data_IF_853351442540
#
_entry.id   IF_853351442540
#
_cell.length_a   1.000
_cell.length_b   1.000
_cell.length_c   1.000
_cell.angle_alpha   90.00
_cell.angle_beta   90.00
_cell.angle_gamma   90.00
#
_symmetry.space_group_name_H-M   'P 1'
#
loop_
_entity.id
_entity.type
_entity.pdbx_description
1 polymer ?
#
# COMPACT_ATOMS: atom_id res chain seq x y z
N UNK A 1 5.36 14.42 -0.14
CA UNK A 1 3.82 13.81 -0.28
C UNK A 1 3.32 15.05 -0.15
N UNK A 2 2.06 15.68 -0.58
CA UNK A 2 1.44 16.60 -0.90
C UNK A 2 0.05 16.99 -1.21
N UNK A 3 -0.25 18.18 -1.06
CA UNK A 3 -1.86 18.18 -0.25
C UNK A 3 -2.37 19.37 -1.53
N UNK A 4 -2.66 18.71 -2.65
CA UNK A 4 -2.68 19.01 -3.92
C UNK A 4 -2.84 18.66 -5.47
N UNK A 5 -2.62 19.31 -6.70
CA UNK A 5 -2.05 19.21 -8.01
C UNK A 5 -1.27 18.30 -7.88
N UNK A 6 0.36 19.09 -6.84
CA UNK A 6 1.81 18.63 -7.53
C UNK A 6 1.87 17.02 -6.64
N UNK A 7 2.09 16.06 -7.58
CA UNK A 7 2.37 14.85 -6.60
C UNK A 7 1.01 13.77 -7.10
N UNK A 8 1.81 12.62 -8.06
CA UNK A 8 1.17 12.24 -9.34
C UNK A 8 0.46 11.30 -8.05
N UNK A 9 -0.56 11.16 -7.59
CA UNK A 9 -1.75 9.78 -7.37
C UNK A 9 -2.70 9.88 -8.43
N UNK A 10 -3.53 9.10 -9.01
CA UNK A 10 -4.76 8.96 -9.73
C UNK A 10 -5.34 9.25 -8.75
N UNK A 11 -6.48 10.94 -9.25
CA UNK A 11 -7.58 10.86 -7.99
C UNK A 11 -8.81 9.85 -8.37
N UNK A 12 -8.74 8.95 -9.11
CA UNK A 12 -9.49 7.69 -9.06
C UNK A 12 -8.83 6.47 -8.94
N UNK A 13 -9.19 5.32 -8.73
CA UNK A 13 -8.92 4.20 -8.55
C UNK A 13 -9.10 3.24 -10.19
N UNK A 14 -8.65 2.08 -10.59
CA UNK A 14 -8.91 1.77 -11.79
C UNK A 14 -10.01 1.02 -11.77
N UNK A 15 -10.78 0.83 -12.30
CA UNK A 15 -12.28 0.63 -12.57
C UNK A 15 -13.26 1.32 -11.37
N UNK A 16 -12.47 2.41 -10.53
CA UNK A 16 -13.15 3.30 -9.66
C UNK A 16 -14.38 4.39 -10.46
N UNK A 17 -15.41 4.76 -9.96
CA UNK A 17 -16.19 5.74 -9.82
C UNK A 17 -16.26 6.74 -9.88
N UNK A 18 -15.01 6.91 -8.66
CA UNK A 18 -15.33 8.11 -7.22
C UNK A 18 -13.70 9.13 -7.39
N UNK A 19 -14.13 10.54 -7.75
CA UNK A 19 -13.17 11.08 -7.61
C UNK A 19 -12.83 11.89 -6.22
N UNK A 20 -11.50 11.20 -5.56
CA UNK A 20 -10.89 11.25 -4.36
C UNK A 20 -10.44 12.94 -4.36
N UNK A 21 -10.80 13.33 -3.03
CA UNK A 21 -10.47 14.70 -2.60
C UNK A 21 -8.84 14.98 -2.55
N UNK A 22 -8.32 15.94 -2.45
CA UNK A 22 -6.92 16.42 -2.19
C UNK A 22 -6.61 16.01 -0.75
N UNK A 23 -7.82 15.58 0.50
CA UNK A 23 -7.17 14.98 1.94
C UNK A 23 -7.38 13.66 1.75
N UNK A 24 -7.99 13.02 0.98
CA UNK A 24 -8.18 11.83 0.29
C UNK A 24 -6.58 11.07 0.02
N UNK A 25 -6.62 11.88 -1.26
CA UNK A 25 -4.69 11.42 -1.81
C UNK A 25 -3.65 11.66 -0.63
N UNK A 26 -4.00 12.72 0.07
CA UNK A 26 -3.10 12.68 1.06
C UNK A 26 -2.77 11.72 2.21
N UNK A 27 -4.33 11.44 2.12
CA UNK A 27 -4.18 10.86 3.70
C UNK A 27 -3.95 9.17 2.80
N UNK A 28 -3.66 8.66 1.27
CA UNK A 28 -3.80 7.33 1.16
C UNK A 28 -2.13 7.27 1.23
N UNK A 29 -1.60 7.92 0.28
CA UNK A 29 -0.54 8.55 0.38
C UNK A 29 0.88 8.73 1.27
N UNK A 30 0.36 9.53 2.35
CA UNK A 30 0.81 9.33 3.54
C UNK A 30 1.01 7.94 4.11
N UNK A 31 -0.07 7.19 4.32
CA UNK A 31 0.02 6.68 4.64
C UNK A 31 0.31 4.96 4.14
N UNK A 32 0.87 5.35 2.88
CA UNK A 32 1.71 4.34 1.80
C UNK A 32 3.56 4.84 2.25
N UNK A 33 3.95 5.72 2.77
CA UNK A 33 4.83 6.03 2.65
C UNK A 33 4.97 5.47 4.45
N UNK A 34 4.02 5.79 4.95
CA UNK A 34 4.59 5.39 6.72
C UNK A 34 5.13 3.81 6.44
N UNK A 35 4.14 3.18 5.54
CA UNK A 35 4.04 1.83 5.40
C UNK A 35 5.58 1.04 5.12
N UNK A 36 5.92 2.12 3.95
CA UNK A 36 7.44 1.89 3.54
C UNK A 36 8.61 2.18 4.48
N UNK A 37 8.40 3.55 5.59
CA UNK A 37 9.40 3.41 6.59
C UNK A 37 8.97 2.06 7.49
N UNK A 38 8.03 1.70 7.92
CA UNK A 38 7.98 0.43 8.43
C UNK A 38 8.56 -0.76 8.23
N UNK A 39 8.51 -1.10 7.04
CA UNK A 39 9.62 -1.85 6.44
C UNK A 39 10.87 -1.57 6.59
N UNK A 40 11.28 -0.65 6.49
CA UNK A 40 12.80 -0.04 6.29
C UNK A 40 13.13 -0.45 7.47
N UNK A 41 12.40 0.27 8.82
CA UNK A 41 12.73 0.16 9.68
C UNK A 41 13.33 -1.09 9.87
N UNK A 42 12.00 -2.20 9.78
CA UNK A 42 12.34 -3.67 10.63
C UNK A 42 13.59 -4.37 9.74
N UNK A 43 13.49 -4.28 8.33
CA UNK A 43 14.39 -4.81 7.57
C UNK A 43 16.29 -4.47 7.56
N UNK A 44 16.88 -2.64 7.99
CA UNK A 44 17.56 -2.62 8.38
C UNK A 44 18.20 -2.79 10.08
N UNK A 45 16.65 -2.92 11.25
CA UNK A 45 17.31 -3.41 12.16
C UNK A 45 17.55 -5.53 12.04
N UNK A 46 17.15 -6.02 11.11
CA UNK A 46 17.47 -7.07 11.04
C UNK A 46 18.67 -6.74 10.15
N UNK A 47 19.28 -6.30 9.82
CA UNK A 47 20.70 -5.67 9.44
C UNK A 47 20.76 -6.11 7.62
N UNK A 48 19.56 -6.35 7.19
CA UNK A 48 19.63 -6.01 5.67
C UNK A 48 19.64 -4.35 5.03
N UNK A 49 20.43 -4.48 4.37
CA UNK A 49 20.88 -3.33 3.47
C UNK A 49 19.34 -2.66 2.27
N UNK A 50 19.05 -2.27 2.45
CA UNK A 50 17.39 -1.51 1.63
C UNK A 50 17.55 0.12 1.89
N UNK A 51 17.46 0.13 0.61
CA UNK A 51 17.27 1.72 0.10
C UNK A 51 16.39 2.71 0.95
N UNK A 52 16.69 3.66 1.55
CA UNK A 52 15.75 4.56 2.35
C UNK A 52 14.46 4.91 1.40
N UNK A 53 13.16 4.74 2.26
CA UNK A 53 12.30 5.21 1.48
C UNK A 53 12.26 6.55 0.75
N UNK A 54 11.69 7.22 -0.17
CA UNK A 54 11.95 8.49 -0.68
C UNK A 54 10.97 9.11 -0.30
N UNK A 55 11.53 10.54 -0.53
CA UNK A 55 10.35 11.72 0.63
C UNK A 55 9.97 12.41 -0.93
N UNK A 56 10.96 12.06 -2.24
CA UNK A 56 10.77 13.34 -3.26
C UNK A 56 8.99 13.22 -3.74
N UNK A 57 8.79 14.20 -4.26
CA UNK A 57 7.47 14.49 -5.26
C UNK A 57 8.14 14.49 -6.55
N UNK A 58 7.72 13.47 -7.60
CA UNK A 58 7.44 13.53 -9.01
C UNK A 58 6.60 14.10 -9.47
N UNK A 59 7.02 14.19 -11.16
CA UNK A 59 6.07 14.94 -11.57
C UNK A 59 5.52 13.42 -12.67
N UNK A 60 4.25 14.20 -13.29
CA UNK A 60 3.48 13.56 -13.75
C UNK A 60 4.13 12.49 -15.00
N UNK A 61 3.86 11.33 -14.88
CA UNK A 61 4.72 10.29 -15.41
C UNK A 61 5.70 9.44 -14.59
N UNK A 62 6.18 9.50 -13.94
CA UNK A 62 7.38 9.30 -12.38
C UNK A 62 6.56 8.55 -11.52
N UNK A 63 6.46 7.06 -11.52
CA UNK A 63 5.60 6.98 -10.31
C UNK A 63 7.05 6.68 -9.39
N UNK A 64 6.97 6.96 -8.21
CA UNK A 64 7.80 6.36 -7.01
C UNK A 64 7.28 5.11 -6.61
N UNK A 65 8.08 4.40 -6.86
CA UNK A 65 7.87 3.02 -7.55
C UNK A 65 7.67 2.73 -5.70
N UNK A 66 7.00 2.21 -5.34
CA UNK A 66 6.67 1.83 -3.63
C UNK A 66 7.25 0.10 -3.78
N UNK A 67 8.56 -0.14 -4.29
CA UNK A 67 9.31 -1.34 -4.39
C UNK A 67 10.77 -1.25 -3.64
N UNK A 68 10.68 -2.30 -2.63
CA UNK A 68 11.96 -2.30 -1.92
C UNK A 68 12.12 -3.66 -2.93
N UNK A 69 13.42 -3.15 -3.54
CA UNK A 69 14.44 -4.25 -4.10
C UNK A 69 15.34 -4.78 -2.92
N UNK A 70 15.54 -5.45 -2.81
CA UNK A 70 16.60 -6.52 -1.87
C UNK A 70 17.11 -7.34 -2.06
N UNK A 71 18.47 -7.11 -2.36
CA UNK A 71 19.22 -7.91 -3.37
C UNK A 71 17.96 -8.59 -5.16
N UNK A 72 17.95 -9.51 -5.14
CA UNK A 72 17.69 -9.75 -7.15
C UNK A 72 15.98 -9.44 -6.57
N UNK A 73 15.51 -9.40 -5.64
CA UNK A 73 14.09 -9.51 -4.86
C UNK A 73 13.36 -7.75 -5.26
N UNK A 74 11.91 -7.80 -5.64
CA UNK A 74 11.11 -6.89 -6.07
C UNK A 74 9.84 -7.35 -4.98
N UNK A 75 10.06 -6.29 -4.34
CA UNK A 75 8.91 -6.44 -2.91
C UNK A 75 7.51 -5.46 -3.09
N UNK A 76 6.51 -5.62 -3.09
CA UNK A 76 5.63 -4.25 -3.05
C UNK A 76 4.97 -3.95 -1.70
N UNK A 77 4.74 -3.21 -1.34
CA UNK A 77 4.24 -2.85 0.28
C UNK A 77 3.23 -2.20 -0.07
N UNK A 78 1.84 -2.52 0.98
CA UNK A 78 0.67 -2.65 0.96
C UNK A 78 0.51 -2.12 2.29
N UNK A 79 -0.65 -0.91 2.76
CA UNK A 79 -0.78 -0.15 3.87
C UNK A 79 -2.55 -0.37 4.12
N UNK A 80 -3.06 -0.83 5.55
CA UNK A 80 -4.56 -1.21 5.77
C UNK A 80 -4.78 -0.43 7.17
N UNK A 81 -5.80 -0.05 7.69
CA UNK A 81 -6.30 0.31 8.91
C UNK A 81 -5.54 -1.44 10.05
N UNK A 82 -5.57 -1.05 11.53
CA UNK A 82 -5.06 -1.76 12.33
C UNK A 82 -5.92 -3.50 12.39
N UNK A 83 -7.25 -2.72 11.96
CA UNK A 83 -8.26 -4.27 11.84
C UNK A 83 -8.34 -4.67 10.39
N UNK A 84 -7.46 -4.22 9.62
CA UNK A 84 -8.38 -4.73 8.24
C UNK A 84 -7.63 -6.34 8.23
N UNK A 85 -8.18 -6.86 7.45
CA UNK A 85 -8.15 -8.70 7.37
C UNK A 85 -7.89 -9.40 6.14
N UNK A 86 -7.91 -8.08 4.90
CA UNK A 86 -7.71 -8.81 3.90
C UNK A 86 -6.38 -7.56 3.21
N UNK A 87 -5.22 -8.44 2.22
CA UNK A 87 -4.62 -7.53 1.53
C UNK A 87 -5.96 -7.61 0.04
N UNK A 88 -5.91 -6.11 -0.30
CA UNK A 88 -6.70 -5.76 -1.66
C UNK A 88 -5.97 -5.57 -2.35
N UNK A 89 -5.91 -5.89 -3.95
CA UNK A 89 -5.24 -5.54 -5.09
C UNK A 89 -6.51 -5.44 -5.91
N UNK A 90 -6.33 -4.24 -6.79
CA UNK A 90 -7.52 -3.62 -7.77
C UNK A 90 -7.07 -4.28 -8.97
N UNK A 91 -8.59 -5.53 -9.08
CA UNK A 91 -8.58 -5.99 -10.20
C UNK A 91 -7.89 -6.12 -11.34
N UNK A 92 -7.69 -4.75 -11.87
CA UNK A 92 -7.46 -4.01 -12.84
C UNK A 92 -6.17 -3.79 -13.58
N UNK A 93 -5.82 -3.77 -12.38
CA UNK A 93 -4.42 -3.73 -12.41
C UNK A 93 -3.63 -4.63 -12.61
N UNK A 94 -3.48 -6.03 -12.53
CA UNK A 94 -3.50 -7.40 -12.17
C UNK A 94 -3.80 -8.42 -13.15
N UNK A 95 -2.73 -9.00 -14.13
CA UNK A 95 -3.18 -9.81 -14.91
C UNK A 95 -3.39 -11.27 -14.09
N UNK A 96 -3.31 -12.35 -15.39
CA UNK A 96 -3.66 -13.90 -14.80
C UNK A 96 -2.44 -14.55 -14.14
N UNK A 97 -1.40 -13.63 -14.54
CA UNK A 97 0.23 -13.96 -14.08
C UNK A 97 0.74 -13.72 -12.90
N UNK A 98 -0.45 -12.48 -12.13
CA UNK A 98 -0.12 -12.14 -11.13
C UNK A 98 0.99 -11.05 -11.18
N UNK A 99 1.33 -10.34 -12.37
CA UNK A 99 2.22 -9.36 -12.92
C UNK A 99 1.23 -8.05 -12.59
N UNK A 100 1.63 -7.01 -12.62
CA UNK A 100 1.27 -5.66 -12.38
C UNK A 100 1.45 -5.35 -13.24
N UNK A 101 -0.12 -4.68 -13.93
CA UNK A 101 0.15 -4.04 -15.02
C UNK A 101 0.61 -3.01 -16.08
N UNK A 102 0.44 -2.13 -15.27
CA UNK A 102 0.90 -0.71 -14.68
C UNK A 102 2.38 -0.81 -15.14
N UNK A 103 3.17 -1.60 -14.77
CA UNK A 103 4.87 -1.73 -14.59
C UNK A 103 5.26 -2.71 -15.37
N UNK A 104 4.60 -3.56 -16.65
CA UNK A 104 4.83 -4.56 -17.24
C UNK A 104 5.97 -3.91 -18.39
N UNK A 105 5.30 -2.96 -19.27
CA UNK A 105 6.59 -2.20 -20.33
C UNK A 105 7.66 -1.65 -19.46
N UNK A 106 7.78 -0.89 -18.13
CA UNK A 106 9.24 -0.82 -17.68
C UNK A 106 9.83 -1.98 -17.18
N UNK A 107 9.57 -2.80 -16.59
CA UNK A 107 10.50 -4.10 -15.76
C UNK A 107 9.63 -5.46 -15.75
N UNK A 108 8.62 -5.47 -17.01
CA UNK A 108 8.21 -6.74 -16.55
C UNK A 108 7.14 -6.75 -15.31
N UNK A 109 6.80 -6.10 -14.37
CA UNK A 109 5.83 -5.62 -13.98
C UNK A 109 4.94 -6.99 -12.70
N UNK A 110 6.72 -7.93 -11.96
CA UNK A 110 6.79 -8.50 -11.55
C UNK A 110 7.46 -8.23 -10.32
N UNK A 111 6.39 -8.63 -9.09
CA UNK A 111 6.58 -8.70 -7.72
C UNK A 111 6.73 -9.74 -7.15
N UNK A 112 7.85 -10.34 -6.16
CA UNK A 112 7.83 -11.55 -6.06
C UNK A 112 7.43 -12.34 -4.81
N UNK A 113 6.94 -10.90 -3.66
CA UNK A 113 6.30 -10.85 -2.73
C UNK A 113 5.40 -9.40 -2.55
N UNK A 114 4.13 -9.35 -2.18
CA UNK A 114 3.57 -8.57 -1.25
C UNK A 114 3.57 -8.22 0.30
N UNK A 115 4.21 -7.11 0.73
CA UNK A 115 3.66 -7.09 2.04
C UNK A 115 2.86 -6.30 2.66
N UNK A 116 2.01 -7.20 3.39
CA UNK A 116 0.79 -6.22 4.43
C UNK A 116 1.14 -5.46 5.50
N UNK A 117 1.07 -4.15 5.44
CA UNK A 117 0.95 -3.43 6.56
C UNK A 117 -0.34 -2.85 7.42
N UNK A 118 -0.16 -3.31 8.77
CA UNK A 118 -1.08 -2.56 9.51
C UNK A 118 -1.14 -1.23 10.42
N UNK A 119 -1.86 0.03 10.26
CA UNK A 119 -0.78 1.00 10.70
C UNK A 119 -2.13 1.58 11.77
N UNK A 120 -1.81 2.37 12.52
CA UNK A 120 -2.64 2.98 13.73
C UNK A 120 -1.71 4.21 14.32
N UNK A 121 -2.78 5.45 14.33
CA UNK A 121 -4.32 5.43 13.50
C UNK A 121 -3.95 6.28 11.95
N UNK A 122 -5.32 5.79 11.38
CA UNK A 122 -4.77 5.96 10.05
C UNK A 122 -4.90 7.15 9.48
N UNK A 123 -4.27 7.82 8.40
CA UNK A 123 -4.20 9.45 7.62
C UNK A 123 -5.85 9.52 7.74
N UNK A 124 -6.22 9.09 7.13
CA UNK A 124 -7.80 9.32 6.97
C UNK A 124 -8.61 9.63 7.87
N UNK A 125 -8.70 9.24 9.02
CA UNK A 125 -8.62 9.06 10.69
C UNK A 125 -8.91 10.70 11.08
N UNK A 126 -7.66 10.93 11.41
CA UNK A 126 -6.92 11.92 11.87
C UNK A 126 -7.46 13.33 10.86
N UNK A 127 -7.50 13.09 9.46
CA UNK A 127 -7.99 14.01 8.66
C UNK A 127 -9.51 14.55 8.71
N UNK A 128 -10.37 13.20 8.81
CA UNK A 128 -11.59 13.15 9.75
C UNK A 128 -11.61 13.96 10.55
N UNK A 129 -10.73 13.82 12.05
CA UNK A 129 -11.32 14.92 12.97
C UNK A 129 -11.25 16.11 12.81
N UNK A 130 -10.25 16.96 11.89
CA UNK A 130 -10.22 17.76 11.58
C UNK A 130 -11.06 18.46 10.51
N UNK A 131 -11.70 17.59 9.71
CA UNK A 131 -12.94 17.94 9.01
C UNK A 131 -12.29 18.24 7.51
N UNK A 132 -11.28 17.60 7.69
CA UNK A 132 -9.90 17.96 5.79
C UNK A 132 -10.35 16.90 5.05
N UNK A 133 -10.61 15.69 5.28
CA UNK A 133 -10.10 14.15 4.38
C UNK A 133 -10.96 14.60 3.47
N UNK A 134 -12.65 15.41 3.23
CA UNK A 134 -13.13 15.40 1.75
C UNK A 134 -13.04 17.09 1.70
N UNK A 135 -11.92 17.33 1.92
CA UNK A 135 -11.12 18.87 1.57
C UNK A 135 -10.65 19.05 0.08
N UNK A 136 -10.48 20.02 -0.45
CA UNK A 136 -9.67 20.26 -1.65
C UNK A 136 -8.26 21.23 -0.74
N UNK A 137 -8.85 21.89 0.38
CA UNK A 137 -7.71 22.88 0.72
C UNK A 137 -7.68 22.70 2.50
N UNK A 138 -6.26 22.55 2.55
CA UNK A 138 -6.13 22.04 4.19
C UNK A 138 -4.95 23.73 4.94
N UNK A 139 -4.99 24.03 5.41
CA UNK A 139 -3.87 24.84 6.02
C UNK A 139 -2.68 23.79 6.43
N UNK A 140 -1.56 24.06 5.99
CA UNK A 140 -0.46 23.14 5.78
C UNK A 140 0.07 23.02 6.94
N UNK A 141 0.05 24.38 8.03
CA UNK A 141 0.62 24.16 9.14
C UNK A 141 0.14 23.29 10.64
N UNK A 142 -1.21 23.79 10.24
CA UNK A 142 -2.28 22.82 11.02
C UNK A 142 -2.09 21.26 10.85
N UNK A 143 -2.34 21.11 9.12
CA UNK A 143 -1.41 19.35 8.88
C UNK A 143 -0.71 19.29 9.59
N UNK A 144 0.44 19.97 9.68
CA UNK A 144 1.70 19.45 9.68
C UNK A 144 1.91 18.90 11.45
N UNK A 145 1.34 20.20 12.21
CA UNK A 145 1.33 20.46 13.80
C UNK A 145 0.13 19.08 13.95
N UNK A 146 -0.80 18.20 13.47
CA UNK A 146 -1.48 17.23 13.64
C UNK A 146 -1.28 16.08 13.43
N UNK A 147 -0.55 16.07 12.49
CA UNK A 147 0.16 14.98 11.80
C UNK A 147 1.55 14.63 13.19
N UNK A 148 2.21 15.87 12.99
CA UNK A 148 3.65 15.09 13.88
C UNK A 148 3.36 15.10 15.18
N UNK A 149 2.16 15.65 16.05
CA UNK A 149 2.10 15.27 17.23
C UNK A 149 0.99 13.69 17.36
N UNK A 150 0.93 13.17 16.55
CA UNK A 150 0.28 11.64 16.70
C UNK A 150 2.10 10.42 16.63
N UNK A 151 1.22 9.43 17.77
CA UNK A 151 1.82 8.58 17.59
C UNK A 151 1.67 7.78 16.57
N UNK A 152 1.91 7.07 15.73
CA UNK A 152 1.86 5.80 14.68
C UNK A 152 2.62 4.84 15.00
N UNK A 153 1.83 3.53 15.27
CA UNK A 153 1.79 2.08 15.25
C UNK A 153 1.93 1.83 14.18
N UNK A 154 2.40 0.09 13.80
CA UNK A 154 2.67 -0.32 12.70
C UNK A 154 2.78 -2.22 13.59
N UNK A 155 1.68 -2.64 12.80
CA UNK A 155 2.21 -4.46 12.71
C UNK A 155 2.33 -4.97 11.59
N UNK A 156 3.96 -5.51 11.21
CA UNK A 156 3.33 -6.51 9.84
C UNK A 156 2.51 -7.80 10.13
N UNK A 157 1.22 -7.42 9.11
CA UNK A 157 0.34 -8.37 9.01
C UNK A 157 0.16 -9.84 8.08
N UNK A 158 1.32 -9.91 7.15
CA UNK A 158 1.99 -10.91 6.46
C UNK A 158 2.37 -10.21 5.44
N UNK A 159 2.99 -11.87 4.58
CA UNK A 159 3.70 -11.73 2.93
C UNK A 159 3.23 -12.45 2.07
N UNK A 160 2.43 -12.10 1.20
CA UNK A 160 1.87 -12.76 0.36
C UNK A 160 2.96 -12.91 -0.96
N UNK A 161 3.38 -14.03 -1.53
CA UNK A 161 4.20 -14.19 -2.78
C UNK A 161 3.45 -14.16 -4.00
N UNK A 162 4.45 -14.01 -5.19
CA UNK A 162 3.51 -14.11 -6.17
C UNK A 162 2.63 -14.95 -6.73
N UNK A 163 3.57 -16.50 -5.96
CA UNK A 163 2.61 -17.48 -6.23
C UNK A 163 1.37 -17.90 -5.52
N UNK A 164 1.02 -17.49 -4.40
CA UNK A 164 -0.06 -17.11 -3.69
C UNK A 164 -1.27 -16.02 -4.36
N UNK A 165 -0.88 -15.80 -4.87
CA UNK A 165 -1.32 -14.28 -5.74
C UNK A 165 -2.26 -14.90 -6.92
N UNK A 166 -1.70 -15.40 -8.15
CA UNK A 166 -1.40 -16.40 -9.23
C UNK A 166 -2.82 -16.96 -8.69
N UNK A 167 -2.42 -17.74 -7.20
CA UNK A 167 -3.40 -18.98 -6.75
C UNK A 167 -4.87 -17.98 -6.51
N UNK A 168 -4.79 -17.02 -6.20
CA UNK A 168 -5.64 -16.18 -5.55
C UNK A 168 -6.49 -15.41 -6.81
N UNK A 169 -5.78 -15.31 -7.71
CA UNK A 169 -6.22 -14.60 -9.11
C UNK A 169 -6.99 -15.67 -9.58
N UNK A 170 -6.63 -17.25 -9.69
CA UNK A 170 -7.37 -18.39 -10.71
C UNK A 170 -8.37 -18.74 -9.99
N UNK A 171 -8.37 -18.53 -8.80
CA UNK A 171 -9.91 -19.02 -7.96
C UNK A 171 -10.59 -18.06 -7.78
N UNK A 172 -10.05 -17.15 -8.49
CA UNK A 172 -11.28 -16.25 -8.17
C UNK A 172 -11.91 -15.33 -7.08
N UNK A 173 -10.81 -15.26 -6.06
CA UNK A 173 -10.96 -14.90 -4.85
C UNK A 173 -10.98 -13.32 -4.63
N UNK A 174 -12.13 -12.85 -5.24
CA UNK A 174 -12.64 -11.64 -5.75
C UNK A 174 -13.66 -10.61 -4.84
N UNK A 175 -13.82 -9.31 -4.82
CA UNK A 175 -14.51 -8.79 -4.46
C UNK A 175 -15.13 -7.65 -5.08
N UNK A 176 -16.50 -7.70 -5.82
CA UNK A 176 -16.95 -6.91 -6.88
C UNK A 176 -16.87 -5.61 -6.12
N UNK A 177 -16.82 -4.60 -7.16
CA UNK A 177 -17.28 -3.02 -7.36
C UNK A 177 -18.80 -2.97 -6.24
N UNK A 178 -18.70 -2.16 -5.09
CA UNK A 178 -20.13 -1.62 -4.71
C UNK A 178 -20.52 -2.82 -3.66
N UNK A 179 -19.41 -3.96 -3.51
CA UNK A 179 -19.38 -4.53 -1.87
C UNK A 179 -19.19 -3.89 -1.18
N UNK A 180 -19.51 -4.82 -0.17
CA UNK A 180 -18.88 -3.95 1.18
C UNK A 180 -18.18 -5.49 1.97
N UNK A 181 -16.54 -4.76 2.93
CA UNK A 181 -16.16 -5.78 3.37
C UNK A 181 -16.38 -6.02 4.67
N UNK A 182 -17.04 -4.53 5.54
CA UNK A 182 -17.42 -4.50 6.52
C UNK A 182 -18.53 -3.62 6.63
N UNK A 183 -19.58 -4.06 6.99
CA UNK A 183 -21.21 -3.12 6.60
C UNK A 183 -20.99 -2.39 8.33
N UNK A 184 -20.18 -1.09 8.50
CA UNK A 184 -20.19 -0.05 9.47
C UNK A 184 -21.06 0.87 8.70
N UNK A 185 -21.41 1.47 7.22
CA UNK A 185 -22.15 2.33 7.07
C UNK A 185 -22.26 2.14 5.55
N UNK A 186 -23.71 3.09 5.24
CA UNK A 186 -23.81 3.27 4.29
C UNK A 186 -22.68 3.35 2.89
N UNK A 187 -22.10 4.11 3.26
CA UNK A 187 -21.12 4.95 2.38
C UNK A 187 -19.72 3.68 2.43
N UNK A 188 -19.31 2.36 3.23
CA UNK A 188 -18.47 2.03 3.38
C UNK A 188 -17.94 0.75 1.95
N UNK A 189 -18.58 1.17 0.67
CA UNK A 189 -18.43 0.24 -0.18
C UNK A 189 -17.20 -0.04 -1.05
N UNK A 190 -16.60 -0.40 -1.43
CA UNK A 190 -15.40 -0.39 -2.15
C UNK A 190 -15.72 0.04 -3.27
N UNK A 191 -14.93 0.99 -4.39
CA UNK A 191 -14.90 1.77 -5.10
C UNK A 191 -14.09 1.19 -6.45
N UNK A 192 -13.47 0.28 -6.46
CA UNK A 192 -12.96 -0.87 -7.57
C UNK A 192 -13.66 -2.60 -6.95
N UNK A 193 -13.31 -2.99 -8.03
CA UNK A 193 -13.00 -4.71 -7.97
C UNK A 193 -11.96 -4.61 -7.81
N UNK A 194 -11.25 -5.76 -6.25
CA UNK A 194 -10.42 -6.21 -5.92
C UNK A 194 -10.20 -8.06 -5.82
N UNK A 195 -9.11 -8.58 -6.62
CA UNK A 195 -8.64 -9.42 -5.52
C UNK A 195 -8.01 -9.41 -4.13
N UNK A 196 -8.49 -10.64 -3.59
CA UNK A 196 -7.99 -10.28 -2.11
C UNK A 196 -7.56 -11.80 -1.42
N UNK A 197 -6.89 -11.71 -0.52
CA UNK A 197 -6.02 -12.77 0.14
C UNK A 197 -6.30 -12.53 2.01
N UNK A 198 -6.49 -13.52 2.64
CA UNK A 198 -6.90 -12.76 4.02
C UNK A 198 -5.45 -13.13 4.85
N UNK A 199 -5.18 -12.59 6.01
CA UNK A 199 -4.30 -12.36 6.46
C UNK A 199 -3.50 -13.93 7.54
N UNK A 200 -4.84 -14.42 7.33
CA UNK A 200 -4.55 -15.72 8.19
C UNK A 200 -3.93 -16.52 7.43
N UNK A 201 -4.20 -16.26 5.93
CA UNK A 201 -3.29 -17.36 4.81
C UNK A 201 -1.76 -16.74 4.48
N UNK A 202 -1.97 -15.52 4.63
CA UNK A 202 0.12 -15.33 4.86
C UNK A 202 0.96 -15.60 5.52
N UNK A 203 2.37 -15.94 5.19
CA UNK A 203 3.36 -15.79 5.63
C UNK A 203 3.77 -14.82 6.71
N UNK A 204 4.70 -15.31 7.85
CA UNK A 204 5.43 -14.66 8.38
C UNK A 204 6.42 -13.39 7.64
N UNK A 205 6.55 -12.39 8.39
CA UNK A 205 8.05 -11.30 7.60
C UNK A 205 9.40 -12.13 8.00
N UNK A 206 9.08 -12.91 9.43
CA UNK A 206 10.63 -13.57 9.03
C UNK A 206 10.82 -14.56 8.75
N UNK A 207 9.78 -15.24 7.92
CA UNK A 207 10.11 -16.13 6.66
C UNK A 207 10.57 -15.42 5.78
N UNK A 208 9.98 -14.33 5.35
CA UNK A 208 10.69 -13.50 4.16
C UNK A 208 11.96 -12.82 3.89
N UNK A 209 12.59 -12.34 5.29
CA UNK A 209 14.00 -12.24 5.51
C UNK A 209 15.04 -13.09 5.74
N UNK A 210 14.37 -14.58 6.29
CA UNK A 210 15.64 -15.46 6.35
C UNK A 210 16.07 -15.95 4.84
N UNK A 211 14.43 -15.84 4.04
CA UNK A 211 15.08 -16.35 2.59
C UNK A 211 16.22 -14.78 1.71
N UNK A 212 15.50 -13.56 1.70
CA UNK A 212 16.42 -13.00 1.71
C UNK A 212 18.03 -12.44 2.09
N UNK A 213 17.75 -12.92 3.35
CA UNK A 213 19.40 -13.27 4.33
C UNK A 213 20.29 -14.69 3.53
N UNK A 214 19.34 -15.36 2.81
CA UNK A 214 20.13 -16.04 3.02
C UNK A 214 20.94 -16.39 1.21
N UNK A 215 19.78 -16.13 0.47
CA UNK A 215 19.88 -15.53 -1.19
C UNK A 215 21.40 -14.54 -1.25
N UNK A 216 21.32 -13.45 -0.28
CA UNK A 216 22.50 -12.59 -0.36
C UNK A 216 23.70 -13.15 0.06
N UNK A 217 23.67 -14.26 0.75
CA UNK A 217 25.04 -14.83 1.43
C UNK A 217 25.48 -15.59 0.46
N UNK A 218 24.45 -16.55 -0.49
CA UNK A 218 24.58 -17.10 -1.85
C UNK A 218 25.47 -16.76 -2.81
N UNK A 219 25.18 -15.33 -3.15
CA UNK A 219 25.34 -14.26 -4.48
C UNK A 219 27.18 -13.69 -4.35
#
# INVERSE_FOLDING_TARGET
MSFGKEGTHRNYRSGGSNNRKNGEVFADTFQGKLAEFAIYHVFTSEGLEVPRPDNDMYNLGDWDSGNFEVGERKLSIKSTKSFGQLLLLESKDWDEDGLYIPDIERDGGRYDATILVRLQPFASDILKGMRSLYSSTINKDELYSNITNETFEYEIAGVVTNGVLKKAIKNEQFVPKGAYINKIGKNNKLDASNYYVQTGDMKSISLLIEALREEITTS
#
